data_IF_047649047773
#
_entry.id   IF_047649047773
#
_cell.length_a   1.000
_cell.length_b   1.000
_cell.length_c   1.000
_cell.angle_alpha   90.00
_cell.angle_beta   90.00
_cell.angle_gamma   90.00
#
_symmetry.space_group_name_H-M   'P 1'
#
loop_
_entity.id
_entity.type
_entity.pdbx_description
1 polymer ?
#
# COMPACT_ATOMS: atom_id res chain seq x y z
N UNK A 1 -11.97 15.38 8.10
CA UNK A 1 -11.46 14.35 7.63
C UNK A 1 -10.03 14.73 7.35
N UNK A 2 -9.31 13.81 8.03
CA UNK A 2 -7.93 13.72 8.07
C UNK A 2 -6.74 13.49 6.21
N UNK A 3 -5.99 13.35 6.36
CA UNK A 3 -5.89 13.05 5.11
C UNK A 3 -4.40 12.90 5.52
N UNK A 4 -3.78 12.12 4.32
CA UNK A 4 -2.12 11.53 4.71
C UNK A 4 -1.57 12.06 3.17
N UNK A 5 -0.09 12.29 3.19
CA UNK A 5 0.71 12.66 2.07
C UNK A 5 1.25 11.20 1.70
N UNK A 6 1.33 10.29 0.62
CA UNK A 6 2.08 8.90 0.33
C UNK A 6 2.73 9.47 -0.89
N UNK A 7 4.09 8.94 -1.03
CA UNK A 7 5.35 9.34 -2.05
C UNK A 7 5.65 8.45 -2.46
N UNK A 8 5.58 7.89 -3.85
CA UNK A 8 5.89 6.47 -4.48
C UNK A 8 7.30 6.93 -5.00
N UNK A 9 8.13 6.26 -4.45
CA UNK A 9 9.84 6.02 -5.23
C UNK A 9 9.94 4.98 -6.35
N UNK A 10 10.83 4.78 -6.90
CA UNK A 10 11.76 6.36 -7.19
C UNK A 10 11.60 7.69 -7.61
N UNK A 11 10.11 7.41 -8.53
CA UNK A 11 9.80 8.26 -9.36
C UNK A 11 9.18 9.82 -8.64
N UNK A 12 9.08 9.67 -7.16
CA UNK A 12 9.13 10.90 -6.43
C UNK A 12 7.53 11.33 -6.53
N UNK A 13 6.57 10.74 -6.91
CA UNK A 13 5.03 10.80 -7.51
C UNK A 13 4.84 10.67 -5.91
N UNK A 14 3.95 12.01 -5.59
CA UNK A 14 3.07 12.33 -4.39
C UNK A 14 1.59 12.23 -4.42
N UNK A 15 0.88 11.94 -3.79
CA UNK A 15 -0.55 11.83 -4.01
C UNK A 15 -1.06 12.23 -2.22
N UNK A 16 -2.08 13.26 -2.23
CA UNK A 16 -2.80 13.31 -1.14
C UNK A 16 -4.22 11.98 -0.83
N UNK A 17 -4.27 11.74 0.05
CA UNK A 17 -4.93 10.77 0.11
C UNK A 17 -6.39 10.81 1.79
N UNK A 18 -7.29 10.36 1.85
CA UNK A 18 -7.99 10.39 3.23
C UNK A 18 -7.44 9.31 4.07
N UNK A 19 -7.61 9.02 5.09
CA UNK A 19 -7.46 8.18 5.96
C UNK A 19 -8.46 6.77 5.88
N UNK A 20 -8.15 5.84 5.76
CA UNK A 20 -8.50 4.22 4.96
C UNK A 20 -7.90 3.80 3.73
N UNK A 21 -7.72 4.79 2.86
CA UNK A 21 -7.17 4.66 1.37
C UNK A 21 -5.82 3.76 1.59
N UNK A 22 -5.66 2.40 0.49
CA UNK A 22 -5.55 1.53 0.66
C UNK A 22 -3.70 2.09 0.10
N UNK A 23 -2.61 1.79 0.10
CA UNK A 23 -1.54 2.18 -0.63
C UNK A 23 -1.71 1.71 -2.48
N UNK A 24 -2.60 0.37 -2.76
CA UNK A 24 -3.14 0.29 -3.87
C UNK A 24 -3.83 0.84 -4.37
N UNK A 25 -5.04 1.69 -3.66
CA UNK A 25 -5.90 2.78 -4.54
C UNK A 25 -4.95 4.07 -5.04
N UNK A 26 -4.14 4.56 -3.87
CA UNK A 26 -3.13 5.83 -3.84
C UNK A 26 -2.05 5.67 -4.64
N UNK A 27 -1.51 4.72 -5.00
CA UNK A 27 -0.70 3.95 -6.15
C UNK A 27 -1.33 4.42 -7.50
N UNK A 28 -2.89 3.87 -7.80
CA UNK A 28 -3.94 4.23 -8.74
C UNK A 28 -3.89 5.89 -8.60
N UNK A 29 -4.16 6.62 -7.68
CA UNK A 29 -4.52 7.99 -7.65
C UNK A 29 -3.14 8.76 -8.05
N UNK A 30 -1.67 8.00 -7.83
CA UNK A 30 -0.74 8.73 -8.20
C UNK A 30 0.02 8.28 -9.84
N UNK A 31 -1.07 7.59 -10.53
CA UNK A 31 -0.35 7.06 -11.55
C UNK A 31 0.42 5.99 -11.45
N UNK A 32 1.12 5.21 -10.37
CA UNK A 32 2.23 4.53 -10.20
C UNK A 32 1.41 3.14 -10.66
N UNK A 33 1.70 2.40 -11.20
CA UNK A 33 1.33 0.74 -11.99
C UNK A 33 1.73 -0.27 -10.92
N UNK A 34 0.89 -0.71 -10.34
CA UNK A 34 0.80 -1.70 -8.77
C UNK A 34 -0.06 -2.90 -9.56
N UNK A 35 0.69 -3.98 -9.42
CA UNK A 35 -0.98 -5.38 -9.85
C UNK A 35 -1.49 -5.56 -8.34
N UNK A 36 -3.18 -5.61 -9.58
CA UNK A 36 -3.94 -5.32 -8.05
C UNK A 36 -5.28 -6.48 -8.75
N UNK A 37 -4.82 -7.43 -9.08
CA UNK A 37 -5.44 -8.41 -10.06
C UNK A 37 -7.02 -8.65 -8.59
N UNK A 38 -6.55 -8.58 -7.72
CA UNK A 38 -7.75 -9.16 -6.39
C UNK A 38 -8.67 -7.59 -6.29
N UNK A 39 -8.34 -6.65 -6.68
CA UNK A 39 -8.84 -5.20 -6.43
C UNK A 39 -9.12 -4.99 -4.83
N UNK A 40 -7.58 -5.03 -4.43
CA UNK A 40 -7.42 -4.14 -2.87
C UNK A 40 -8.16 -5.64 -1.91
N UNK A 41 -8.58 -6.84 -2.38
CA UNK A 41 -9.39 -8.06 -1.45
C UNK A 41 -8.10 -9.12 -0.47
N UNK A 42 -7.08 -7.96 -0.60
CA UNK A 42 -5.76 -9.34 -0.06
C UNK A 42 -5.50 -10.11 0.28
N UNK A 43 -5.93 -11.10 -1.15
CA UNK A 43 -6.00 -12.52 -1.77
C UNK A 43 -4.56 -12.93 -2.64
N UNK A 44 -4.18 -12.00 -3.34
CA UNK A 44 -3.07 -12.37 -4.25
C UNK A 44 -1.79 -12.03 -4.26
N UNK A 45 -1.35 -11.27 -3.38
CA UNK A 45 -0.05 -10.29 -2.86
C UNK A 45 0.74 -9.70 -3.76
N UNK A 46 0.23 -9.44 -5.02
CA UNK A 46 0.90 -8.98 -6.13
C UNK A 46 1.01 -7.45 -5.96
N UNK A 47 0.01 -6.95 -4.80
CA UNK A 47 0.29 -5.40 -4.76
C UNK A 47 1.27 -4.79 -3.57
N UNK A 48 2.28 -5.76 -3.06
CA UNK A 48 3.59 -5.77 -2.02
C UNK A 48 4.40 -4.78 -2.50
N UNK A 49 4.80 -4.29 -1.55
CA UNK A 49 5.82 -3.07 -1.70
C UNK A 49 6.45 -3.10 -0.10
N UNK A 50 7.26 -2.44 -0.32
CA UNK A 50 8.41 -1.38 1.07
C UNK A 50 7.65 -0.33 1.25
N UNK A 51 7.33 -0.06 2.11
CA UNK A 51 6.84 1.41 3.23
C UNK A 51 7.79 1.71 4.55
N UNK A 52 7.54 3.34 4.72
CA UNK A 52 7.80 3.30 5.88
C UNK A 52 6.77 4.82 6.24
N UNK A 53 6.65 4.83 7.56
CA UNK A 53 5.74 6.01 8.37
C UNK A 53 5.06 5.45 8.66
N UNK A 54 3.43 6.50 9.24
CA UNK A 54 2.17 5.95 9.29
C UNK A 54 1.95 4.73 9.13
N UNK A 55 1.77 3.32 9.23
CA UNK A 55 1.21 2.88 8.42
C UNK A 55 -0.07 1.64 9.51
N UNK A 56 -1.45 2.01 8.90
CA UNK A 56 -1.89 0.34 10.04
C UNK A 56 -1.19 -0.64 10.19
N UNK A 57 -1.08 -1.12 11.15
CA UNK A 57 -1.02 -2.81 11.64
C UNK A 57 -1.24 -3.45 10.52
N UNK A 58 -0.64 -4.63 10.22
CA UNK A 58 -1.29 -6.03 9.26
C UNK A 58 -2.52 -6.13 9.62
N UNK A 59 -3.76 -5.99 8.53
CA UNK A 59 -4.81 -7.43 9.07
C UNK A 59 -4.44 -8.50 8.70
N UNK A 60 -6.00 -9.24 8.94
CA UNK A 60 -5.28 -11.15 8.37
C UNK A 60 -5.20 -11.58 7.49
N UNK A 61 -5.86 -11.12 6.16
CA UNK A 61 -5.33 -11.08 5.06
C UNK A 61 -3.97 -11.13 4.80
N UNK A 62 -3.69 -9.65 4.68
CA UNK A 62 -1.91 -10.04 4.45
C UNK A 62 -0.69 -10.43 5.14
N UNK A 63 -1.13 -11.00 6.47
CA UNK A 63 -0.61 -11.92 7.64
C UNK A 63 -0.65 -13.18 6.28
N UNK A 64 -1.87 -13.69 6.04
CA UNK A 64 -1.70 -14.98 5.09
C UNK A 64 -0.89 -14.62 4.06
N UNK A 65 -1.06 -13.57 3.75
CA UNK A 65 -0.67 -13.24 2.10
C UNK A 65 0.62 -12.38 1.61
N UNK A 66 0.91 -11.91 2.33
CA UNK A 66 2.65 -11.46 2.60
C UNK A 66 3.51 -12.24 3.65
N UNK A 67 2.85 -13.26 4.59
CA UNK A 67 3.49 -13.98 5.82
C UNK A 67 4.75 -13.08 6.22
N UNK A 68 6.09 -13.22 6.01
CA UNK A 68 7.29 -13.51 6.57
C UNK A 68 7.70 -11.88 6.05
N UNK A 69 6.87 -11.21 4.79
CA UNK A 69 7.49 -10.48 4.27
C UNK A 69 7.01 -9.43 5.18
N UNK A 70 6.21 -9.00 5.95
CA UNK A 70 5.58 -7.62 6.34
C UNK A 70 6.93 -7.38 7.55
N UNK A 71 7.98 -8.46 7.71
CA UNK A 71 8.98 -7.90 8.21
C UNK A 71 10.27 -6.95 7.52
N UNK A 72 10.23 -7.56 6.30
CA UNK A 72 11.31 -6.82 5.43
C UNK A 72 11.04 -5.28 5.06
N UNK A 73 10.40 -4.42 5.44
CA UNK A 73 9.86 -3.11 5.33
C UNK A 73 10.40 -2.05 6.36
N UNK A 74 11.54 -1.97 6.46
CA UNK A 74 11.81 -0.32 7.17
C UNK A 74 12.64 0.44 5.91
#
# INVERSE_FOLDING_TARGET
>A
MRTFEVIFQPEGRTVEVAEGTTILEAAYLAGVPLEGVCGGKGTCGKCEVRAKGKLSPPVASERRTLGGKLSLGA
#
